data_IF_086589314272
#
_entry.id   IF_086589314272
#
_cell.length_a   1.000
_cell.length_b   1.000
_cell.length_c   1.000
_cell.angle_alpha   90.00
_cell.angle_beta   90.00
_cell.angle_gamma   90.00
#
_symmetry.space_group_name_H-M   'P 1'
#
loop_
_entity.id
_entity.type
_entity.pdbx_description
1 polymer ?
#
# COMPACT_ATOMS: atom_id res chain seq x y z
N UNK A 1 -1.82 10.63 27.61
CA UNK A 1 -1.48 9.26 26.86
C UNK A 1 -1.54 10.16 25.18
N UNK A 2 -0.24 9.41 24.95
CA UNK A 2 -0.51 9.81 23.52
C UNK A 2 -1.15 8.79 22.57
N UNK A 3 -2.36 9.55 21.83
CA UNK A 3 -3.23 8.46 20.91
C UNK A 3 -2.43 7.72 19.86
N UNK A 4 -2.62 7.06 19.50
CA UNK A 4 -1.75 6.32 18.05
C UNK A 4 -2.96 6.66 16.67
N UNK A 5 -2.13 7.00 15.97
CA UNK A 5 -2.96 7.15 14.65
C UNK A 5 -3.28 5.48 13.99
N UNK A 6 -4.50 6.34 13.38
CA UNK A 6 -4.71 4.56 12.72
C UNK A 6 -4.36 3.82 12.10
N UNK A 7 -3.11 4.68 10.88
CA UNK A 7 -2.04 3.51 10.76
C UNK A 7 -0.97 3.10 11.22
N UNK A 8 -1.16 3.65 12.65
CA UNK A 8 0.08 3.02 13.58
C UNK A 8 -0.62 2.28 14.71
N UNK A 9 -1.91 2.04 14.55
CA UNK A 9 -2.76 0.76 14.72
C UNK A 9 -3.11 -0.09 14.07
N UNK A 10 -3.24 0.13 12.64
CA UNK A 10 -2.94 -0.90 11.65
C UNK A 10 -1.62 -1.79 11.85
N UNK A 11 -0.56 -0.74 11.42
CA UNK A 11 0.67 -2.11 11.40
C UNK A 11 0.57 -2.66 12.83
N UNK A 12 0.42 -2.09 14.03
CA UNK A 12 0.30 -2.97 15.48
C UNK A 12 -0.31 -3.98 15.18
N UNK A 13 -1.95 -3.80 14.59
CA UNK A 13 -2.65 -5.40 14.42
C UNK A 13 -2.26 -6.13 13.76
N UNK A 14 -0.66 -5.64 12.50
CA UNK A 14 -0.51 -7.18 11.72
C UNK A 14 -1.47 -6.84 10.55
N UNK A 15 -1.88 -5.65 9.89
CA UNK A 15 -2.19 -5.23 9.11
C UNK A 15 -3.77 -6.23 8.86
N UNK A 16 -4.21 -6.54 9.45
CA UNK A 16 -5.54 -7.65 9.31
C UNK A 16 -6.67 -6.68 9.38
N UNK A 17 -6.92 -6.02 8.09
CA UNK A 17 -7.94 -5.42 7.97
C UNK A 17 -9.28 -5.61 8.30
N UNK A 18 -9.51 -6.49 8.19
CA UNK A 18 -10.84 -6.80 8.66
C UNK A 18 -11.20 -6.75 10.09
N UNK A 19 -10.21 -7.53 10.81
CA UNK A 19 -10.37 -6.77 11.82
C UNK A 19 -10.17 -5.63 12.96
N UNK A 20 -9.04 -5.07 11.63
CA UNK A 20 -8.75 -3.57 12.38
C UNK A 20 -9.96 -2.70 12.14
N UNK A 21 -11.01 -3.35 11.55
CA UNK A 21 -12.19 -2.52 11.03
C UNK A 21 -12.92 -2.32 12.27
N UNK A 22 -12.90 -3.01 13.10
CA UNK A 22 -13.61 -3.34 14.51
C UNK A 22 -13.18 -2.59 16.04
N UNK A 23 -11.49 -3.21 15.87
CA UNK A 23 -10.34 -2.57 16.52
C UNK A 23 -10.85 -1.03 16.86
N UNK A 24 -10.31 -0.87 15.46
CA UNK A 24 -10.05 0.75 14.98
C UNK A 24 -10.93 1.74 15.21
N UNK A 25 -12.51 1.39 15.05
CA UNK A 25 -13.33 1.87 15.02
C UNK A 25 -13.77 2.48 13.58
N UNK A 26 -13.29 2.05 12.24
CA UNK A 26 -13.74 2.02 11.17
C UNK A 26 -14.76 2.13 10.35
N UNK A 27 -14.93 3.09 9.80
CA UNK A 27 -16.13 2.55 8.90
C UNK A 27 -15.87 1.11 8.25
N UNK A 28 -16.83 1.02 7.10
CA UNK A 28 -17.16 0.20 5.93
C UNK A 28 -16.55 0.91 5.16
N UNK A 29 -16.85 1.59 4.45
CA UNK A 29 -15.90 2.85 3.45
C UNK A 29 -14.38 3.11 3.82
N UNK A 30 -14.05 3.18 5.30
CA UNK A 30 -12.63 3.68 5.07
C UNK A 30 -11.72 1.76 5.41
N UNK A 31 -12.43 0.97 5.93
CA UNK A 31 -11.71 -0.36 5.94
C UNK A 31 -11.41 -0.43 4.60
N UNK A 32 -12.65 -0.39 3.62
CA UNK A 32 -12.56 -1.11 2.18
C UNK A 32 -11.24 -0.17 1.55
N UNK A 33 -11.20 1.28 1.86
CA UNK A 33 -10.33 2.08 1.58
C UNK A 33 -9.06 1.60 1.69
N UNK A 34 -8.60 1.57 3.23
CA UNK A 34 -7.43 1.21 3.87
C UNK A 34 -6.86 -0.08 2.92
N UNK A 35 -7.92 -1.32 2.85
CA UNK A 35 -7.59 -2.24 2.16
C UNK A 35 -6.85 -1.98 0.93
N UNK A 36 -7.55 -1.40 -0.23
CA UNK A 36 -7.25 -1.02 -1.19
C UNK A 36 -6.10 -0.56 -1.25
N UNK A 37 -5.89 0.60 -0.55
CA UNK A 37 -4.21 1.01 -0.33
C UNK A 37 -2.97 0.06 -0.21
N UNK A 38 -3.15 -0.75 1.02
CA UNK A 38 -2.74 -1.56 1.31
C UNK A 38 -2.17 -3.09 0.46
N UNK A 39 -3.09 -3.34 -0.56
CA UNK A 39 -2.95 -3.68 -1.58
C UNK A 39 -2.00 -3.55 -2.34
N UNK A 40 -2.94 -2.33 -3.00
CA UNK A 40 -1.58 -1.70 -4.09
C UNK A 40 -0.34 -1.02 -3.59
N UNK A 41 -0.30 -1.00 -2.23
CA UNK A 41 1.32 -0.50 -1.48
C UNK A 41 1.86 -1.72 -1.34
N UNK A 42 1.83 -2.96 -1.08
CA UNK A 42 2.25 -4.07 -1.54
C UNK A 42 2.68 -4.83 -2.98
N UNK A 43 1.49 -4.59 -3.83
CA UNK A 43 2.04 -4.73 -5.10
C UNK A 43 3.12 -3.95 -5.75
N UNK A 44 3.25 -2.80 -5.71
CA UNK A 44 4.39 -2.18 -6.50
C UNK A 44 5.49 -2.86 -5.37
N UNK A 45 6.03 -3.28 -4.29
CA UNK A 45 6.96 -3.98 -3.65
C UNK A 45 7.11 -5.06 -3.74
N UNK A 46 6.05 -6.13 -4.21
CA UNK A 46 6.45 -7.49 -4.95
C UNK A 46 6.79 -7.05 -6.21
N UNK A 47 6.20 -6.34 -7.15
CA UNK A 47 6.66 -6.13 -8.72
C UNK A 47 7.98 -5.44 -8.51
N UNK A 48 8.14 -4.26 -7.82
CA UNK A 48 9.65 -4.03 -7.39
C UNK A 48 10.58 -5.08 -7.66
N UNK A 49 10.94 -5.89 -6.71
CA UNK A 49 11.38 -6.88 -6.21
C UNK A 49 11.20 -8.28 -7.19
N UNK A 50 10.32 -8.65 -8.10
CA UNK A 50 10.40 -9.39 -8.98
C UNK A 50 10.84 -8.59 -10.28
N UNK A 51 11.22 -7.42 -10.56
CA UNK A 51 11.97 -6.83 -11.74
C UNK A 51 13.65 -6.14 -10.96
N UNK A 52 13.82 -7.21 -10.20
CA UNK A 52 14.71 -6.96 -9.04
C UNK A 52 15.59 -5.16 -9.29
N UNK A 53 14.52 -4.22 -9.14
CA UNK A 53 15.03 -3.09 -8.80
C UNK A 53 14.64 -2.65 -7.13
N UNK A 54 15.70 -1.82 -7.09
CA UNK A 54 15.77 -1.15 -5.60
C UNK A 54 15.13 0.17 -5.83
N UNK A 55 14.57 0.16 -4.57
CA UNK A 55 13.91 1.85 -4.16
C UNK A 55 14.01 2.40 -5.32
N UNK A 56 15.52 3.02 -4.95
CA UNK A 56 16.48 4.35 -5.37
C UNK A 56 15.84 3.76 -6.83
N UNK A 57 16.01 3.16 -7.56
CA UNK A 57 16.13 2.56 -9.25
C UNK A 57 14.42 3.14 -9.55
N UNK A 58 13.60 2.18 -8.94
CA UNK A 58 12.06 2.59 -8.60
C UNK A 58 12.05 3.97 -8.71
N UNK A 59 12.84 4.82 -8.01
CA UNK A 59 12.19 6.43 -7.77
C UNK A 59 12.83 7.19 -9.22
N UNK A 60 14.04 6.67 -9.44
CA UNK A 60 14.52 7.54 -10.57
C UNK A 60 13.12 6.96 -11.86
N UNK A 61 12.74 5.59 -11.73
CA UNK A 61 11.91 5.90 -12.98
C UNK A 61 10.07 6.42 -13.05
N UNK A 62 9.67 6.54 -11.52
CA UNK A 62 8.80 7.60 -11.50
C UNK A 62 9.14 8.90 -11.52
N UNK A 63 10.46 9.58 -11.13
CA UNK A 63 10.48 10.91 -10.65
C UNK A 63 10.59 11.34 -9.36
N UNK A 64 10.69 10.30 -8.59
CA UNK A 64 10.29 10.69 -7.22
C UNK A 64 11.51 9.87 -6.07
N UNK A 65 11.69 10.10 -4.71
CA UNK A 65 12.90 9.97 -4.12
C UNK A 65 12.45 8.53 -3.17
N UNK A 66 14.08 8.28 -3.26
CA UNK A 66 14.08 6.47 -2.39
C UNK A 66 12.83 6.78 -1.51
N UNK A 67 13.08 7.85 -0.43
CA UNK A 67 12.22 7.89 1.16
C UNK A 67 10.66 7.90 0.38
N UNK A 68 10.73 8.60 -0.41
CA UNK A 68 9.02 8.53 -1.20
C UNK A 68 8.69 6.91 -1.72
N UNK A 69 9.29 5.94 -2.23
CA UNK A 69 9.45 4.81 -2.64
C UNK A 69 9.12 3.65 -1.44
N UNK A 70 9.71 4.14 -0.09
CA UNK A 70 9.68 3.65 0.93
C UNK A 70 8.64 4.02 2.28
N UNK A 71 7.88 4.96 1.76
CA UNK A 71 6.37 5.59 2.26
C UNK A 71 5.66 4.69 1.24
N UNK A 72 5.90 4.68 0.02
CA UNK A 72 4.97 4.18 -1.17
C UNK A 72 4.59 2.89 -0.47
N UNK A 73 5.37 1.83 -0.19
CA UNK A 73 5.53 0.72 0.25
C UNK A 73 5.01 0.08 1.59
N UNK A 74 5.13 1.19 2.16
CA UNK A 74 4.81 1.24 3.89
C UNK A 74 3.13 1.70 4.26
N UNK A 75 2.40 2.24 2.72
CA UNK A 75 0.94 2.40 2.49
C UNK A 75 1.34 3.78 3.43
N UNK A 76 1.77 4.76 3.78
CA UNK A 76 2.58 5.76 4.48
C UNK A 76 1.26 6.63 4.13
N UNK A 77 0.49 7.49 5.01
CA UNK A 77 -0.78 7.81 4.97
C UNK A 77 -0.56 9.48 4.10
N UNK A 78 0.70 9.78 3.27
CA UNK A 78 1.10 11.13 3.17
C UNK A 78 1.16 10.62 1.25
N UNK A 79 1.04 9.19 1.11
CA UNK A 79 0.92 8.83 0.07
C UNK A 79 -0.14 8.45 -0.68
N UNK A 80 -0.58 9.16 -2.02
CA UNK A 80 -2.16 8.53 -2.49
C UNK A 80 -2.12 7.61 -3.35
N UNK A 81 -3.68 7.28 -3.94
CA UNK A 81 -3.79 6.16 -4.63
C UNK A 81 -3.35 5.82 -5.53
N UNK A 82 -3.38 7.45 -6.25
CA UNK A 82 -3.17 7.36 -7.96
C UNK A 82 -1.57 7.46 -7.93
N UNK A 83 -0.79 7.54 -6.86
CA UNK A 83 0.69 7.36 -6.96
C UNK A 83 1.44 5.66 -6.97
N UNK A 84 0.32 5.26 -6.16
CA UNK A 84 0.64 3.95 -6.05
C UNK A 84 0.55 3.53 -7.19
N UNK A 85 -0.87 3.22 -8.35
CA UNK A 85 -1.30 2.97 -9.22
C UNK A 85 -0.25 3.14 -10.59
N UNK A 86 0.29 4.64 -10.56
CA UNK A 86 1.14 5.08 -11.43
C UNK A 86 2.50 4.47 -11.43
N UNK A 87 3.23 3.99 -10.03
CA UNK A 87 4.26 3.08 -10.35
C UNK A 87 3.87 1.87 -10.46
N UNK A 88 2.57 1.39 -10.22
CA UNK A 88 2.27 0.03 -10.73
C UNK A 88 2.73 0.04 -12.68
N UNK A 89 1.73 0.94 -12.96
CA UNK A 89 1.89 1.21 -14.36
C UNK A 89 3.08 1.56 -15.11
N UNK A 90 3.93 2.03 -14.24
CA UNK A 90 5.48 2.50 -14.93
C UNK A 90 6.48 1.09 -14.63
N UNK A 91 5.82 0.24 -14.17
CA UNK A 91 6.80 -1.22 -13.91
C UNK A 91 6.07 -1.92 -15.00
N UNK A 92 5.34 -1.57 -15.71
CA UNK A 92 4.77 -2.14 -17.11
C UNK A 92 3.11 -3.11 -16.43
N UNK A 93 2.55 -2.41 -15.10
CA UNK A 93 1.38 -3.68 -15.00
C UNK A 93 -0.16 -3.20 -16.29
N UNK A 94 -0.36 -4.23 -16.58
CA UNK A 94 -1.51 -3.26 -17.31
C UNK A 94 -2.82 -3.20 -16.41
N UNK A 95 -3.97 -2.57 -16.63
CA UNK A 95 -5.03 -1.92 -16.18
C UNK A 95 -5.94 -2.88 -15.34
N UNK A 96 -6.21 -4.14 -15.86
CA UNK A 96 -6.30 -5.33 -15.89
C UNK A 96 -5.77 -5.79 -14.07
N UNK A 97 -4.46 -5.57 -14.31
CA UNK A 97 -3.63 -6.35 -13.60
C UNK A 97 -3.92 -5.46 -12.16
N UNK A 98 -3.88 -3.85 -12.33
CA UNK A 98 -4.44 -3.04 -11.40
C UNK A 98 -5.74 -3.11 -10.73
N UNK A 99 -6.51 -3.16 -11.49
CA UNK A 99 -8.22 -3.62 -10.90
C UNK A 99 -8.44 -5.06 -10.27
N UNK A 100 -6.81 -5.70 -10.63
CA UNK A 100 -7.11 -7.04 -10.01
C UNK A 100 -6.96 -6.63 -8.53
N UNK A 101 -4.84 -6.05 -8.25
CA UNK A 101 -5.11 -5.79 -7.24
C UNK A 101 -5.83 -4.98 -6.29
N UNK A 102 -6.68 -4.11 -6.88
CA UNK A 102 -7.79 -3.36 -6.24
C UNK A 102 -8.85 -4.47 -5.47
N UNK A 103 -9.20 -5.36 -6.24
CA UNK A 103 -10.11 -5.88 -5.66
C UNK A 103 -9.55 -7.47 -5.48
N UNK A 104 -8.74 -7.57 -4.70
CA UNK A 104 -7.70 -8.31 -3.41
C UNK A 104 -7.96 -8.02 -2.13
N UNK A 105 -8.10 -8.75 -1.25
CA UNK A 105 -7.78 -8.41 -0.23
C UNK A 105 -6.58 -8.82 0.62
N UNK A 106 -5.62 -8.02 1.04
CA UNK A 106 -4.40 -8.29 1.64
C UNK A 106 -4.49 -9.33 2.72
N UNK A 107 -3.44 -10.39 2.50
CA UNK A 107 -4.10 -11.21 3.58
C UNK A 107 -2.28 -11.10 4.08
N UNK A 108 -2.50 -11.13 5.81
CA UNK A 108 -0.99 -11.12 6.30
C UNK A 108 -1.15 -12.40 7.04
N UNK A 109 0.10 -12.93 7.03
CA UNK A 109 0.27 -14.07 7.83
C UNK A 109 -0.31 -13.74 9.22
N UNK A 110 -0.87 -15.00 9.86
CA UNK A 110 -1.42 -14.27 11.22
C UNK A 110 -0.30 -14.97 12.36
#
# INVERSE_FOLDING_TARGET
MMKRSKRERLEAAGWRVGNASDFLGLTKEEAAFVEMKLALADSVRRRRQARRLTQTQLARRIGSSQSRVAKMEAADPSVSIDLLMRALLEMGASRAEVARTISKRVRRAA
#
